data_IF_361740544584
#
_entry.id   IF_361740544584
#
_cell.length_a   1.000
_cell.length_b   1.000
_cell.length_c   1.000
_cell.angle_alpha   90.00
_cell.angle_beta   90.00
_cell.angle_gamma   90.00
#
_symmetry.space_group_name_H-M   'P 1'
#
loop_
_entity.id
_entity.type
_entity.pdbx_description
1 polymer ?
#
# COMPACT_ATOMS: atom_id res chain seq x y z
N UNK A 1 3.79 -13.49 -0.46
CA UNK A 1 2.62 -13.67 0.10
C UNK A 1 2.81 -15.00 1.24
N UNK A 2 2.04 -15.01 2.04
CA UNK A 2 1.38 -15.65 3.06
C UNK A 2 0.67 -17.18 2.66
N UNK A 3 0.70 -18.54 2.24
CA UNK A 3 -0.23 -18.99 2.72
C UNK A 3 -0.66 -19.50 3.88
N UNK A 4 -1.82 -19.06 4.51
CA UNK A 4 -2.05 -18.92 5.79
C UNK A 4 -2.63 -20.31 6.37
N UNK A 5 -2.91 -21.18 5.31
CA UNK A 5 -2.98 -22.60 5.59
C UNK A 5 -1.90 -23.58 6.13
N UNK A 6 -0.42 -22.74 5.27
CA UNK A 6 0.58 -24.01 5.60
C UNK A 6 1.90 -22.94 5.96
N UNK A 7 1.31 -22.15 6.48
CA UNK A 7 1.91 -20.85 6.79
C UNK A 7 3.33 -20.51 5.83
N UNK A 8 3.52 -20.72 4.69
CA UNK A 8 4.79 -21.04 3.29
C UNK A 8 4.64 -19.47 3.29
N UNK A 9 6.03 -19.21 2.74
CA UNK A 9 6.07 -18.19 2.17
C UNK A 9 6.45 -18.16 0.31
N UNK A 10 5.61 -17.56 -0.38
CA UNK A 10 5.65 -17.05 -1.48
C UNK A 10 6.68 -15.56 -1.82
N UNK A 11 7.96 -15.47 -2.37
CA UNK A 11 8.48 -14.48 -2.93
C UNK A 11 8.19 -13.55 -4.48
N UNK A 12 7.71 -12.72 -4.61
CA UNK A 12 7.92 -12.52 -6.07
C UNK A 12 8.37 -10.84 -5.89
N UNK A 13 9.12 -10.80 -7.48
CA UNK A 13 10.26 -9.65 -7.63
C UNK A 13 9.27 -8.57 -8.04
N UNK A 14 10.01 -7.36 -7.36
CA UNK A 14 8.98 -6.25 -7.52
C UNK A 14 9.92 -5.28 -8.83
N UNK A 15 8.79 -4.84 -9.99
CA UNK A 15 9.61 -4.15 -11.17
C UNK A 15 10.37 -3.35 -10.71
N UNK A 16 11.07 -2.71 -11.87
CA UNK A 16 12.20 -1.72 -11.27
C UNK A 16 11.42 -0.91 -10.87
N UNK A 17 12.38 0.22 -9.67
CA UNK A 17 12.03 1.26 -9.03
C UNK A 17 12.98 2.49 -8.29
N UNK A 18 12.66 3.60 -7.99
CA UNK A 18 13.35 4.72 -7.34
C UNK A 18 13.53 4.14 -5.91
N UNK A 19 14.75 4.43 -5.20
CA UNK A 19 14.95 4.52 -3.58
C UNK A 19 13.88 4.50 -2.41
N UNK A 20 12.95 5.59 -3.64
CA UNK A 20 11.53 5.67 -2.63
C UNK A 20 10.08 4.64 -3.02
N UNK A 21 10.51 4.03 -3.74
CA UNK A 21 9.40 2.89 -4.54
C UNK A 21 8.61 2.80 -3.14
N UNK A 22 7.32 2.73 -2.56
CA UNK A 22 6.68 2.51 -2.24
C UNK A 22 5.86 1.37 -2.57
N UNK A 23 5.32 -0.19 -1.98
CA UNK A 23 4.37 -1.35 -2.48
C UNK A 23 3.51 -1.35 -1.47
N UNK A 24 1.93 -1.73 -1.76
CA UNK A 24 1.25 -2.68 -0.56
C UNK A 24 0.66 -3.55 -1.72
N UNK A 25 1.17 -4.82 -1.13
CA UNK A 25 0.57 -6.27 -2.15
C UNK A 25 -0.15 -6.67 -1.47
N UNK A 26 -1.52 -7.43 -2.15
CA UNK A 26 -2.71 -7.97 -1.59
C UNK A 26 -3.02 -9.12 -2.79
N UNK A 27 -4.35 -10.00 -2.13
CA UNK A 27 -4.86 -11.08 -2.88
C UNK A 27 -5.91 -9.95 -4.04
N UNK A 28 -6.26 -9.97 -5.20
CA UNK A 28 -6.95 -9.31 -6.43
C UNK A 28 -8.06 -10.40 -6.62
N UNK A 29 -8.50 -11.31 -6.02
CA UNK A 29 -9.58 -12.22 -6.36
C UNK A 29 -9.02 -13.27 -7.78
N UNK A 30 -9.72 -14.69 -7.12
CA UNK A 30 -9.59 -15.55 -7.89
C UNK A 30 -8.15 -15.91 -7.69
N UNK A 31 -7.28 -15.43 -6.96
CA UNK A 31 -5.79 -16.08 -6.36
C UNK A 31 -4.93 -15.19 -7.29
N UNK A 32 -5.11 -14.15 -7.62
CA UNK A 32 -4.39 -13.12 -8.62
C UNK A 32 -3.88 -12.57 -7.51
N UNK A 33 -2.19 -11.57 -7.90
CA UNK A 33 -2.05 -10.82 -7.15
C UNK A 33 -1.64 -9.30 -7.11
N UNK A 34 -2.12 -8.22 -6.46
CA UNK A 34 -2.23 -7.16 -6.69
C UNK A 34 -1.26 -5.93 -6.30
N UNK A 35 -0.81 -5.46 -6.91
CA UNK A 35 -0.08 -4.29 -6.25
C UNK A 35 -0.38 -3.08 -6.25
N UNK A 36 -0.32 -2.22 -5.83
CA UNK A 36 -0.08 -0.49 -5.37
C UNK A 36 1.69 0.15 -5.71
N UNK A 37 1.62 0.92 -6.40
CA UNK A 37 2.96 1.10 -6.00
C UNK A 37 2.82 3.03 -6.33
N UNK A 38 3.41 3.45 -5.27
CA UNK A 38 3.83 5.10 -5.28
C UNK A 38 4.96 5.16 -5.73
N UNK A 39 5.61 5.81 -7.09
CA UNK A 39 6.82 5.93 -6.88
C UNK A 39 7.27 7.52 -6.55
N UNK A 40 8.44 7.54 -5.69
CA UNK A 40 8.91 9.32 -5.06
C UNK A 40 7.40 9.83 -4.73
N UNK A 41 6.99 8.94 -3.84
CA UNK A 41 5.45 9.70 -2.65
C UNK A 41 5.13 10.73 -3.21
N UNK A 42 4.80 10.55 -4.82
CA UNK A 42 3.52 11.33 -4.94
C UNK A 42 2.15 11.15 -4.33
N UNK A 43 1.01 11.59 -5.85
CA UNK A 43 -0.04 11.60 -5.52
C UNK A 43 -0.60 10.84 -5.85
N UNK A 44 0.25 10.73 -7.19
CA UNK A 44 0.18 9.48 -8.25
C UNK A 44 0.28 8.24 -7.60
N UNK A 45 -0.90 7.24 -7.53
CA UNK A 45 -0.80 5.63 -7.75
C UNK A 45 -0.86 4.77 -8.67
N UNK A 46 -0.42 3.86 -9.04
CA UNK A 46 -0.70 3.01 -9.49
C UNK A 46 -1.18 1.58 -8.83
N UNK A 47 -2.25 1.15 -9.41
CA UNK A 47 -2.50 -0.67 -9.42
C UNK A 47 -2.15 -1.46 -10.57
N UNK A 48 -1.22 -2.20 -10.23
CA UNK A 48 -0.56 -3.65 -10.96
C UNK A 48 -1.44 -5.05 -10.87
N UNK A 49 -1.77 -5.84 -11.32
CA UNK A 49 -2.05 -6.63 -11.63
C UNK A 49 -0.32 -8.00 -11.83
N UNK A 50 -0.39 -8.76 -11.30
CA UNK A 50 0.38 -9.89 -11.46
C UNK A 50 -0.20 -10.93 -12.54
N UNK A 51 0.57 -10.97 -13.79
CA UNK A 51 0.06 -11.87 -14.48
C UNK A 51 1.13 -12.74 -14.79
N UNK A 52 0.34 -14.24 -15.36
CA UNK A 52 1.09 -15.35 -15.62
C UNK A 52 1.26 -15.21 -17.39
N UNK A 53 1.91 -15.55 -18.29
CA UNK A 53 2.57 -15.51 -19.61
C UNK A 53 1.75 -16.22 -20.37
N UNK A 54 1.35 -17.21 -19.38
CA UNK A 54 0.63 -18.64 -20.18
C UNK A 54 1.78 -19.93 -20.16
N UNK A 55 2.94 -18.80 -20.76
CA UNK A 55 4.20 -20.56 -21.09
C UNK A 55 4.83 -20.45 -20.11
N UNK A 56 4.66 -20.07 -18.72
CA UNK A 56 5.18 -20.45 -17.68
C UNK A 56 6.81 -20.05 -17.41
N UNK A 57 7.00 -18.93 -17.53
CA UNK A 57 8.63 -18.51 -18.05
C UNK A 57 8.44 -17.40 -16.87
N UNK A 58 7.63 -16.39 -17.20
CA UNK A 58 7.78 -15.09 -15.92
C UNK A 58 6.35 -14.51 -15.89
N UNK A 59 6.35 -14.46 -14.56
CA UNK A 59 4.99 -13.23 -13.73
C UNK A 59 5.99 -11.71 -14.28
N UNK A 60 4.99 -11.14 -14.54
CA UNK A 60 5.16 -9.69 -14.87
C UNK A 60 3.56 -9.16 -14.16
N UNK A 61 4.25 -8.00 -13.85
CA UNK A 61 3.50 -7.08 -12.96
C UNK A 61 2.86 -5.48 -14.58
N UNK A 62 1.57 -6.03 -14.83
CA UNK A 62 0.87 -4.77 -15.69
C UNK A 62 -0.03 -4.19 -14.76
N UNK A 63 0.10 -2.69 -15.33
CA UNK A 63 -0.72 -1.32 -14.47
C UNK A 63 -2.14 -1.89 -15.23
N UNK A 64 -3.04 -1.97 -14.59
CA UNK A 64 -4.49 -2.16 -14.88
C UNK A 64 -5.21 -0.52 -14.48
N UNK A 65 -4.57 0.29 -13.61
CA UNK A 65 -5.18 1.89 -13.20
C UNK A 65 -3.71 2.37 -12.48
N UNK A 66 -4.57 3.69 -12.62
CA UNK A 66 -3.45 4.97 -11.81
C UNK A 66 -4.61 5.88 -11.03
N UNK A 67 -3.93 6.65 -9.84
CA UNK A 67 -5.09 7.01 -9.59
C UNK A 67 -4.39 8.35 -8.81
N UNK A 68 -4.87 9.81 -8.98
CA UNK A 68 -4.47 10.64 -8.28
C UNK A 68 -5.23 10.75 -7.42
N UNK A 69 -4.26 10.87 -5.69
CA UNK A 69 -5.24 11.24 -4.48
C UNK A 69 -5.63 12.47 -4.81
N UNK A 70 -6.48 12.58 -3.78
CA UNK A 70 -6.91 14.22 -3.35
C UNK A 70 -5.56 15.27 -2.86
N UNK A 71 -5.69 16.31 -2.89
CA UNK A 71 -4.85 17.28 -2.02
C UNK A 71 -3.44 16.91 -3.54
N UNK A 72 -2.45 18.29 -3.60
CA UNK A 72 -1.27 18.34 -3.90
C UNK A 72 -0.17 17.50 -2.91
N UNK A 73 -0.23 16.80 -1.94
CA UNK A 73 0.50 15.81 -1.31
C UNK A 73 1.17 14.74 -1.63
N UNK A 74 2.15 14.54 -0.79
CA UNK A 74 3.05 13.29 -0.92
C UNK A 74 2.41 12.41 -0.06
N UNK A 75 2.24 10.88 -0.40
CA UNK A 75 1.56 10.13 0.05
C UNK A 75 2.64 8.84 0.58
N UNK A 76 2.31 8.05 1.87
CA UNK A 76 3.03 7.01 2.11
C UNK A 76 2.21 5.88 2.11
N UNK A 77 2.44 4.50 1.72
CA UNK A 77 2.24 3.66 1.78
C UNK A 77 2.09 3.00 2.84
N UNK A 78 0.51 2.57 4.00
CA UNK A 78 1.44 1.92 4.91
C UNK A 78 0.81 0.96 5.14
N UNK A 79 -0.21 0.31 4.14
CA UNK A 79 -0.36 -1.56 4.20
C UNK A 79 -1.77 -1.72 3.94
N UNK A 80 -2.19 -2.80 3.38
CA UNK A 80 -3.54 -3.18 3.09
C UNK A 80 -4.08 -3.76 4.47
N UNK A 81 -5.35 -3.60 5.30
CA UNK A 81 -6.24 -4.56 5.33
C UNK A 81 -7.85 -4.44 5.83
N UNK A 82 -8.20 -5.49 5.83
CA UNK A 82 -9.84 -5.35 6.43
C UNK A 82 -10.74 -4.83 4.70
N UNK A 83 -9.84 -5.11 3.40
CA UNK A 83 -10.68 -3.93 2.33
C UNK A 83 -9.91 -2.85 2.34
N UNK A 84 -9.26 -1.98 3.10
CA UNK A 84 -8.95 -0.73 3.03
C UNK A 84 -7.13 -0.89 2.60
N UNK A 85 -6.42 0.43 2.31
CA UNK A 85 -4.82 0.41 1.92
C UNK A 85 -5.53 1.94 2.70
N UNK A 86 -4.39 1.86 3.52
CA UNK A 86 -4.19 3.03 4.78
C UNK A 86 -3.23 3.86 4.04
N UNK A 87 -3.35 5.16 4.00
CA UNK A 87 -2.11 6.10 3.04
C UNK A 87 -1.96 7.27 4.21
N UNK A 88 -0.71 7.22 4.34
CA UNK A 88 -0.32 8.61 4.71
C UNK A 88 -0.47 9.86 4.34
N UNK A 89 -0.79 10.81 4.18
CA UNK A 89 -0.61 12.38 3.75
C UNK A 89 0.24 13.45 4.19
N UNK A 90 1.17 13.72 3.55
CA UNK A 90 2.08 14.48 3.80
C UNK A 90 2.08 15.90 3.39
N UNK A 91 1.58 17.05 4.41
CA UNK A 91 1.42 18.23 3.76
C UNK A 91 3.04 18.72 3.56
N UNK A 92 3.29 19.42 2.71
CA UNK A 92 3.81 20.54 1.75
C UNK A 92 5.03 19.58 1.12
N UNK A 93 6.05 20.54 0.52
CA UNK A 93 7.21 20.45 -0.86
C UNK A 93 8.02 19.73 0.02
N UNK A 94 9.04 18.38 -0.65
CA UNK A 94 10.05 17.60 -0.11
C UNK A 94 11.29 19.07 0.21
N UNK A 95 11.10 19.95 -0.54
CA UNK A 95 12.52 21.15 -1.06
C UNK A 95 11.82 22.42 0.70
N UNK A 96 10.59 22.06 0.93
CA UNK A 96 10.40 23.45 2.05
C UNK A 96 11.17 23.66 3.37
N UNK A 97 12.26 24.08 3.22
CA UNK A 97 12.82 24.36 5.16
C UNK A 97 12.32 24.89 5.95
N UNK A 98 10.83 25.30 5.20
CA UNK A 98 10.82 26.24 6.42
C UNK A 98 9.74 25.31 7.81
N UNK A 99 10.44 25.46 8.72
CA UNK A 99 9.92 25.42 9.90
C UNK A 99 8.41 25.49 10.38
N UNK A 100 8.06 26.87 9.50
CA UNK A 100 6.68 27.13 9.84
C UNK A 100 5.13 26.64 9.38
N UNK A 101 4.71 26.32 10.69
CA UNK A 101 3.14 25.10 10.72
C UNK A 101 3.26 25.01 9.46
N UNK A 102 4.16 23.34 9.78
CA UNK A 102 4.33 22.47 9.16
C UNK A 102 2.53 21.97 9.60
N UNK A 103 1.47 21.61 8.61
CA UNK A 103 0.37 21.02 9.02
C UNK A 103 0.25 19.51 9.80
N UNK A 104 0.06 18.95 10.87
CA UNK A 104 0.05 17.22 11.10
C UNK A 104 -0.44 16.42 10.14
N UNK A 105 0.56 15.66 9.59
CA UNK A 105 -0.21 14.73 8.48
C UNK A 105 -1.17 13.80 9.13
N UNK A 106 -2.24 13.67 7.92
CA UNK A 106 -3.30 12.91 8.35
C UNK A 106 -3.38 11.41 7.66
N UNK A 107 -3.69 10.50 8.37
CA UNK A 107 -4.07 9.04 7.42
C UNK A 107 -5.50 8.95 6.65
N UNK A 108 -5.42 8.48 5.79
CA UNK A 108 -6.54 7.97 4.86
C UNK A 108 -6.69 6.39 4.73
N UNK A 109 -8.03 6.47 4.77
CA UNK A 109 -8.20 4.97 4.37
C UNK A 109 -9.21 4.46 2.86
N UNK A 110 -8.13 4.21 1.97
CA UNK A 110 -8.81 3.85 1.03
C UNK A 110 -9.84 2.80 0.40
N UNK A 111 -11.19 2.59 0.36
CA UNK A 111 -11.94 1.42 -0.07
C UNK A 111 -11.13 0.94 -1.40
N UNK A 112 -10.80 -0.51 -1.49
CA UNK A 112 -10.22 -1.21 -2.45
C UNK A 112 -11.74 -1.41 -3.56
N UNK A 113 -12.47 -1.29 -3.10
CA UNK A 113 -13.71 -1.85 -3.80
C UNK A 113 -14.60 -0.39 -4.08
N UNK A 114 -15.08 0.18 -3.43
CA UNK A 114 -15.09 1.67 -4.22
C UNK A 114 -14.08 2.62 -4.49
N UNK A 115 -12.84 2.32 -4.37
CA UNK A 115 -12.13 3.71 -4.66
C UNK A 115 -12.12 4.72 -3.85
N UNK A 116 -12.83 4.90 -2.98
CA UNK A 116 -13.40 6.13 -2.17
C UNK A 116 -12.41 6.08 -0.65
N UNK A 117 -11.96 7.45 -0.76
CA UNK A 117 -10.64 7.68 -0.09
C UNK A 117 -11.41 8.78 0.90
N UNK A 118 -11.36 8.11 2.28
CA UNK A 118 -11.92 8.93 3.63
C UNK A 118 -10.82 9.28 4.28
N UNK A 119 -11.01 10.46 5.38
CA UNK A 119 -10.07 10.24 6.24
C UNK A 119 -10.08 9.09 7.50
N UNK A 120 -9.04 9.15 8.19
CA UNK A 120 -9.44 8.00 8.99
C UNK A 120 -8.83 8.61 10.62
N UNK A 121 -7.57 9.30 10.28
CA UNK A 121 -7.12 9.89 11.43
C UNK A 121 -6.34 10.83 11.60
N UNK A 122 -6.20 12.33 12.33
CA UNK A 122 -5.00 12.74 12.55
C UNK A 122 -3.47 12.16 12.95
N UNK A 123 -2.17 12.53 12.85
CA UNK A 123 -1.18 11.87 13.25
C UNK A 123 -0.28 12.85 13.23
N UNK A 124 0.45 13.18 14.69
CA UNK A 124 1.38 14.04 15.02
C UNK A 124 2.44 13.56 14.18
N UNK A 125 2.85 12.26 14.06
CA UNK A 125 4.19 11.98 13.51
C UNK A 125 4.05 11.30 12.12
N UNK A 126 6.00 11.67 11.21
CA UNK A 126 5.61 10.37 10.39
C UNK A 126 6.04 9.06 10.69
N UNK A 127 4.83 8.12 9.93
CA UNK A 127 4.94 6.63 9.99
C UNK A 127 5.66 6.01 9.04
N UNK A 128 7.28 6.64 8.53
CA UNK A 128 8.20 6.32 7.37
C UNK A 128 8.60 4.71 7.36
N UNK A 129 8.21 4.40 8.80
CA UNK A 129 9.00 2.82 9.36
C UNK A 129 7.37 1.67 10.14
N UNK A 130 6.57 2.39 9.76
CA UNK A 130 4.98 1.54 10.31
C UNK A 130 4.95 1.20 8.96
N UNK A 131 4.95 0.08 9.70
CA UNK A 131 3.67 -1.55 8.78
C UNK A 131 2.64 -1.36 9.69
N UNK A 132 1.36 -1.36 8.43
CA UNK A 132 -0.32 -1.73 9.44
C UNK A 132 -0.08 -3.58 10.07
N UNK A 133 0.01 -3.74 11.66
CA UNK A 133 -0.64 -4.83 11.58
C UNK A 133 -1.53 -5.30 11.68
N UNK A 134 -2.46 -6.32 10.72
CA UNK A 134 -3.54 -6.28 10.46
C UNK A 134 -4.20 -7.82 11.19
N UNK A 135 -3.22 -8.28 11.94
CA UNK A 135 -3.36 -9.92 13.19
C UNK A 135 -2.55 -10.88 13.76
N UNK A 136 -2.73 -11.45 14.31
CA UNK A 136 -2.07 -12.68 14.73
C UNK A 136 -1.28 -13.29 13.75
N UNK A 137 -0.72 -14.58 14.00
CA UNK A 137 -0.16 -15.54 13.32
C UNK A 137 -1.23 -16.66 13.92
N UNK A 138 -2.10 -17.57 13.34
CA UNK A 138 -2.49 -18.78 13.83
C UNK A 138 -2.49 -19.23 15.57
N UNK A 139 -0.84 -19.02 15.73
CA UNK A 139 -0.69 -19.47 16.78
C UNK A 139 -0.76 -18.67 18.10
N UNK A 140 -1.26 -17.42 18.02
CA UNK A 140 -1.06 -16.59 18.86
C UNK A 140 -2.74 -15.90 18.50
N UNK A 141 -3.52 -16.95 17.77
CA UNK A 141 -4.70 -16.35 17.36
C UNK A 141 -5.69 -16.75 18.99
N UNK A 142 -6.98 -16.16 19.00
CA UNK A 142 -7.86 -16.83 19.95
C UNK A 142 -7.94 -18.18 19.32
N UNK A 143 -8.29 -19.16 20.12
CA UNK A 143 -9.01 -20.18 19.69
C UNK A 143 -10.46 -20.38 18.96
N UNK A 144 -10.41 -20.72 17.72
CA UNK A 144 -12.17 -20.98 17.73
C UNK A 144 -12.85 -21.64 17.95
N UNK A 145 -13.80 -20.83 18.65
CA UNK A 145 -14.69 -21.89 19.13
C UNK A 145 -16.25 -22.64 18.36
#
# INVERSE_FOLDING_TARGET
MLDTRGMDFSAVNLPPGTNNTQVAILEAGKGRIGMFINQDMTNEVSYNLLQNDGDGAMFQWLSEAMFNLPENNRYLLLGIAGGYLLLQGLPGDRHSSSLAEKEDPNVFSLNLKTLQLEWFLASKYNNFDADLFAGFPPSLSLPTL
#
